data_IF_621536794744
#
_entry.id   IF_621536794744
#
_cell.length_a   1.000
_cell.length_b   1.000
_cell.length_c   1.000
_cell.angle_alpha   90.00
_cell.angle_beta   90.00
_cell.angle_gamma   90.00
#
_symmetry.space_group_name_H-M   'P 1'
#
loop_
_entity.id
_entity.type
_entity.pdbx_description
1 polymer ?
#
# COMPACT_ATOMS: atom_id res chain seq x y z
N UNK A 1 16.20 -1.58 -14.97
CA UNK A 1 14.58 -0.86 -14.90
C UNK A 1 13.92 -2.04 -15.35
N UNK A 2 13.63 -2.14 -13.51
CA UNK A 2 12.70 -2.73 -13.16
C UNK A 2 11.82 -1.91 -13.18
N UNK A 3 10.27 -1.71 -13.82
CA UNK A 3 9.20 -1.09 -13.33
C UNK A 3 8.96 -1.94 -11.52
N UNK A 4 9.18 -1.71 -10.50
CA UNK A 4 8.51 -2.36 -9.30
C UNK A 4 7.47 -2.44 -9.47
N UNK A 5 6.66 -3.64 -9.85
CA UNK A 5 5.56 -4.35 -10.09
C UNK A 5 5.51 -4.39 -8.52
N UNK A 6 4.52 -4.15 -7.97
CA UNK A 6 3.66 -4.70 -6.90
C UNK A 6 2.65 -5.46 -7.35
N UNK A 7 2.61 -6.64 -6.46
CA UNK A 7 1.53 -7.39 -6.28
C UNK A 7 0.37 -7.06 -5.22
N UNK A 8 -0.75 -7.32 -5.45
CA UNK A 8 -1.83 -7.18 -3.76
C UNK A 8 -2.53 -8.52 -4.03
N UNK A 9 -2.04 -9.83 -3.39
CA UNK A 9 -2.80 -10.89 -3.29
C UNK A 9 -3.88 -10.61 -2.34
N UNK A 10 -5.28 -10.93 -2.38
CA UNK A 10 -6.27 -11.01 -1.01
C UNK A 10 -6.33 -12.62 -0.94
N UNK A 11 -6.67 -12.64 0.47
CA UNK A 11 -7.02 -13.88 1.25
C UNK A 11 -7.70 -15.31 0.44
N UNK A 12 -8.47 -14.65 -1.00
CA UNK A 12 -9.34 -15.56 -1.47
C UNK A 12 -8.28 -16.04 -2.70
N UNK A 13 -7.10 -15.37 -2.59
CA UNK A 13 -5.87 -15.86 -3.89
C UNK A 13 -6.71 -15.11 -5.21
N UNK A 14 -7.26 -13.80 -5.20
CA UNK A 14 -7.30 -13.22 -6.31
C UNK A 14 -5.94 -11.85 -6.00
N UNK A 15 -5.14 -11.76 -6.79
CA UNK A 15 -4.50 -11.40 -7.34
C UNK A 15 -3.97 -10.04 -8.47
N UNK A 16 -3.83 -8.54 -8.25
CA UNK A 16 -3.49 -8.15 -9.07
C UNK A 16 -2.23 -7.33 -9.37
N UNK A 17 -1.68 -7.22 -10.10
CA UNK A 17 -0.45 -6.84 -10.71
C UNK A 17 -0.61 -5.17 -10.97
N UNK A 18 0.35 -4.24 -9.94
CA UNK A 18 0.53 -3.04 -10.02
C UNK A 18 -0.59 -2.42 -9.51
N UNK A 19 -1.05 -2.78 -8.44
CA UNK A 19 -2.12 -2.31 -8.06
C UNK A 19 -2.26 -0.70 -7.80
N UNK A 20 -3.14 -0.07 -8.75
CA UNK A 20 -3.23 1.75 -8.24
C UNK A 20 -4.25 2.33 -6.63
N UNK A 21 -4.03 3.71 -6.10
CA UNK A 21 -4.55 3.71 -5.42
C UNK A 21 -5.67 3.52 -5.45
N UNK A 22 -6.77 3.83 -6.42
CA UNK A 22 -7.96 3.44 -7.00
C UNK A 22 -8.44 1.79 -6.82
N UNK A 23 -7.86 1.16 -6.66
CA UNK A 23 -7.27 -0.31 -6.90
C UNK A 23 -7.16 -0.91 -5.56
N UNK A 24 -6.46 -0.26 -4.72
CA UNK A 24 -6.31 -0.57 -3.74
C UNK A 24 -7.67 -0.09 -2.56
N UNK A 25 -8.47 1.24 -2.71
CA UNK A 25 -9.63 1.73 -2.54
C UNK A 25 -10.72 0.19 -3.07
N UNK A 26 -10.87 0.01 -4.03
CA UNK A 26 -11.80 -1.15 -4.19
C UNK A 26 -11.43 -2.71 -3.13
N UNK A 27 -10.19 -2.83 -3.47
CA UNK A 27 -9.76 -4.01 -3.07
C UNK A 27 -10.21 -4.06 -1.57
N UNK A 28 -9.74 -2.71 -0.63
CA UNK A 28 -10.09 -2.88 0.98
C UNK A 28 -11.82 -2.59 1.17
N UNK A 29 -12.34 -2.04 0.16
CA UNK A 29 -13.80 -2.03 -0.13
C UNK A 29 -14.41 -3.27 -0.10
N UNK A 30 -13.95 -3.92 -1.07
CA UNK A 30 -14.61 -5.53 -1.14
C UNK A 30 -14.25 -6.14 -0.32
N UNK A 31 -12.84 -6.17 0.40
CA UNK A 31 -12.83 -6.91 2.05
C UNK A 31 -14.09 -6.67 3.25
N UNK A 32 -15.03 -5.52 2.97
CA UNK A 32 -15.91 -5.19 3.58
C UNK A 32 -17.47 -6.02 3.39
N UNK A 33 -17.51 -6.29 2.06
CA UNK A 33 -18.77 -6.88 1.25
C UNK A 33 -18.12 -8.58 0.97
N UNK A 34 -17.21 -8.56 1.15
CA UNK A 34 -16.87 -10.23 0.55
C UNK A 34 -16.53 -10.82 2.24
N UNK A 35 -16.07 -12.30 2.04
CA UNK A 35 -15.80 -13.33 2.84
C UNK A 35 -13.98 -12.70 2.94
N UNK A 36 -13.64 -11.94 2.89
CA UNK A 36 -12.07 -11.67 2.40
C UNK A 36 -11.79 -10.78 3.74
N UNK A 37 -10.91 -11.42 4.66
CA UNK A 37 -10.21 -11.00 6.46
C UNK A 37 -9.25 -9.96 6.14
N UNK A 38 -8.45 -10.20 5.32
CA UNK A 38 -7.12 -9.46 4.49
C UNK A 38 -6.42 -9.26 3.13
N UNK A 39 -5.85 -8.63 3.35
CA UNK A 39 -4.98 -8.12 1.49
C UNK A 39 -3.54 -8.19 1.85
N UNK A 40 -2.59 -9.16 1.13
CA UNK A 40 -1.48 -8.42 1.50
C UNK A 40 -0.83 -7.90 0.05
N UNK A 41 -0.01 -6.32 0.05
CA UNK A 41 0.79 -5.83 -0.93
C UNK A 41 2.35 -5.86 -0.72
N UNK A 42 2.79 -6.76 -1.47
CA UNK A 42 4.51 -6.74 -1.87
C UNK A 42 4.74 -6.98 -3.00
N UNK A 43 6.56 -6.12 -3.05
CA UNK A 43 7.13 -6.45 -4.65
C UNK A 43 6.92 -8.08 -5.15
N UNK A 44 6.71 -7.83 -6.77
CA UNK A 44 6.53 -9.12 -6.90
C UNK A 44 8.39 -9.82 -7.57
N UNK A 45 9.18 -8.69 -7.91
CA UNK A 45 10.55 -8.88 -8.59
C UNK A 45 11.59 -9.41 -7.49
N UNK A 46 11.18 -9.38 -6.13
CA UNK A 46 12.25 -9.63 -4.94
C UNK A 46 11.85 -10.70 -3.99
N UNK A 47 13.08 -12.10 -4.19
CA UNK A 47 12.74 -13.02 -3.33
C UNK A 47 13.22 -13.11 -2.29
N UNK A 48 13.64 -13.09 -0.86
CA UNK A 48 12.79 -12.24 -0.20
C UNK A 48 12.48 -10.38 -0.49
N UNK A 49 11.19 -10.57 -0.61
CA UNK A 49 10.65 -8.98 -0.66
C UNK A 49 11.41 -8.38 0.81
N UNK A 50 11.68 -7.04 -0.18
CA UNK A 50 11.90 -5.63 0.88
C UNK A 50 11.41 -4.80 2.09
N UNK A 51 10.15 -5.29 1.52
CA UNK A 51 9.05 -4.69 2.24
C UNK A 51 8.00 -5.52 1.92
N UNK A 52 7.00 -5.57 2.82
CA UNK A 52 5.36 -5.74 2.36
C UNK A 52 4.38 -5.05 3.79
N UNK A 53 3.43 -4.69 2.90
CA UNK A 53 2.20 -4.13 3.68
C UNK A 53 1.00 -5.14 3.75
N UNK A 54 0.13 -5.58 4.72
CA UNK A 54 -1.44 -5.85 4.74
C UNK A 54 -2.33 -5.47 5.18
N UNK A 55 -3.54 -5.64 4.97
CA UNK A 55 -4.41 -4.45 5.31
C UNK A 55 -5.74 -5.50 5.83
N UNK A 56 -5.87 -5.43 6.69
CA UNK A 56 -6.95 -6.65 7.92
C UNK A 56 -8.02 -5.86 8.06
N UNK A 57 -9.41 -6.76 7.70
CA UNK A 57 -10.67 -6.03 8.70
C UNK A 57 -10.76 -6.05 9.94
N UNK A 58 -10.90 -5.12 10.92
CA UNK A 58 -10.75 -5.19 12.59
C UNK A 58 -12.79 -5.23 12.26
N UNK A 59 -13.43 -6.30 13.36
CA UNK A 59 -14.78 -6.72 13.69
C UNK A 59 -15.40 -5.17 13.99
N UNK A 60 -14.34 -4.53 14.44
CA UNK A 60 -14.85 -3.48 15.51
C UNK A 60 -15.83 -2.56 14.07
N UNK A 61 -15.28 -2.39 13.12
CA UNK A 61 -15.67 -1.59 11.65
C UNK A 61 -14.01 -0.95 11.66
N UNK A 62 -13.25 -1.26 11.35
CA UNK A 62 -11.88 -0.74 11.18
C UNK A 62 -10.83 -1.28 10.33
N UNK A 63 -9.73 -1.04 9.73
CA UNK A 63 -9.17 -1.75 9.52
C UNK A 63 -7.55 -1.54 10.18
N UNK A 64 -6.82 -2.25 10.32
CA UNK A 64 -5.18 -2.73 10.43
C UNK A 64 -4.35 -2.99 9.33
N UNK A 65 -3.60 -1.59 9.31
CA UNK A 65 -2.02 -1.32 8.27
C UNK A 65 -1.48 -1.88 8.57
N UNK A 66 -0.55 -3.09 8.25
CA UNK A 66 0.69 -3.45 8.77
C UNK A 66 1.67 -3.76 7.99
N UNK A 67 2.51 -2.58 7.88
CA UNK A 67 3.76 -2.16 7.30
C UNK A 67 4.96 -2.77 7.37
N UNK A 68 5.83 -3.52 6.82
CA UNK A 68 6.84 -4.31 7.44
C UNK A 68 7.39 -3.73 6.32
N UNK A 69 9.19 -3.74 6.71
CA UNK A 69 10.30 -2.99 5.86
C UNK A 69 11.66 -4.17 6.27
N UNK A 70 11.87 -5.24 5.40
CA UNK A 70 13.00 -5.94 5.74
C UNK A 70 14.50 -5.56 5.41
N UNK A 71 14.30 -3.88 4.80
CA UNK A 71 15.78 -3.54 3.91
C UNK A 71 15.92 -2.46 5.46
N UNK A 72 15.11 -2.46 6.47
CA UNK A 72 15.21 -0.88 7.51
C UNK A 72 15.10 -2.15 8.64
N UNK A 73 14.65 -3.28 8.58
CA UNK A 73 14.07 -4.14 10.17
C UNK A 73 13.25 -3.24 10.70
N UNK A 74 12.07 -2.58 10.08
CA UNK A 74 10.93 -1.65 10.87
C UNK A 74 9.57 -2.94 10.67
N UNK A 75 8.67 -2.22 11.53
CA UNK A 75 7.45 -2.65 11.64
C UNK A 75 6.52 -1.72 12.08
N UNK A 76 5.71 -1.23 11.47
CA UNK A 76 4.82 -0.34 11.87
C UNK A 76 3.38 -0.84 11.57
N UNK A 77 2.52 -0.54 12.41
CA UNK A 77 1.08 -0.76 12.49
C UNK A 77 0.13 0.58 12.73
N UNK A 78 -0.39 0.61 11.93
CA UNK A 78 -1.53 1.70 11.67
C UNK A 78 -3.16 1.36 11.79
N UNK A 79 -3.80 1.74 12.85
CA UNK A 79 -4.93 1.35 13.03
C UNK A 79 -5.48 2.19 12.61
N UNK A 80 -6.80 2.17 10.79
CA UNK A 80 -7.72 3.78 10.53
C UNK A 80 -8.85 2.87 10.55
N UNK A 81 -9.92 3.87 10.44
CA UNK A 81 -11.01 3.49 10.22
C UNK A 81 -11.79 4.33 8.96
N UNK A 82 -11.04 4.66 7.89
CA UNK A 82 -11.77 5.33 6.54
C UNK A 82 -10.55 4.76 5.36
N UNK A 83 -11.23 3.99 4.32
CA UNK A 83 -10.47 2.92 3.22
C UNK A 83 -9.71 4.13 2.82
N UNK A 84 -9.71 5.67 2.64
CA UNK A 84 -9.22 6.50 1.56
C UNK A 84 -7.99 6.95 2.59
N UNK A 85 -8.28 7.10 3.58
CA UNK A 85 -6.71 7.12 4.44
C UNK A 85 -5.84 6.25 4.85
N UNK A 86 -6.13 5.06 4.67
CA UNK A 86 -5.53 3.76 4.45
C UNK A 86 -4.85 3.61 2.60
N UNK A 87 -5.89 3.99 1.99
CA UNK A 87 -5.18 3.51 0.70
C UNK A 87 -4.08 4.58 0.19
N UNK A 88 -4.89 5.59 0.33
CA UNK A 88 -3.72 6.85 0.41
C UNK A 88 -2.26 6.77 1.05
N UNK A 89 -2.83 6.14 2.23
CA UNK A 89 -1.67 6.26 3.33
C UNK A 89 -0.30 5.53 2.71
N UNK A 90 -1.27 3.93 2.57
CA UNK A 90 -0.16 2.79 1.46
C UNK A 90 0.38 3.44 0.27
N UNK A 91 -0.17 4.12 -0.85
CA UNK A 91 0.04 4.85 -1.74
C UNK A 91 1.50 5.37 -1.43
N UNK A 92 1.14 6.73 -0.33
CA UNK A 92 2.73 7.40 0.06
C UNK A 92 3.74 6.41 0.56
N UNK A 93 3.14 5.65 1.49
CA UNK A 93 4.14 4.71 1.97
C UNK A 93 4.53 3.91 1.28
N UNK A 94 4.33 3.54 -0.22
CA UNK A 94 5.08 2.64 -1.19
C UNK A 94 5.90 3.83 -2.18
N UNK A 95 5.14 4.29 -2.33
CA UNK A 95 6.11 5.65 -2.94
C UNK A 95 7.03 6.37 -2.60
N UNK A 96 7.78 5.92 -1.26
CA UNK A 96 8.06 6.59 -0.41
C UNK A 96 9.81 5.34 -0.77
N UNK A 97 9.28 4.33 -0.91
CA UNK A 97 10.12 2.98 -0.89
C UNK A 97 10.42 2.84 -2.16
N UNK A 98 9.41 3.21 -3.01
CA UNK A 98 9.91 2.86 -4.35
C UNK A 98 10.82 3.77 -5.34
N UNK A 99 11.34 4.22 -4.57
CA UNK A 99 13.08 5.20 -5.07
C UNK A 99 14.45 4.21 -4.94
N UNK A 100 14.45 3.47 -6.06
CA UNK A 100 16.13 3.10 -6.65
C UNK A 100 15.83 4.67 -8.34
N UNK A 101 15.91 5.95 -7.37
CA UNK A 101 16.23 6.63 -8.24
C UNK A 101 15.09 7.64 -8.95
N UNK A 102 14.17 8.05 -8.59
CA UNK A 102 13.40 9.09 -9.09
C UNK A 102 13.68 10.71 -9.03
N UNK A 103 14.26 11.73 -9.22
CA UNK A 103 14.28 13.22 -8.58
C UNK A 103 13.39 13.06 -8.05
N UNK A 104 13.20 13.54 -6.39
CA UNK A 104 11.66 14.09 -6.03
C UNK A 104 10.78 15.45 -6.89
N UNK A 105 10.00 15.28 -6.97
CA UNK A 105 9.60 16.48 -8.43
C UNK A 105 8.85 17.36 -6.94
N UNK A 106 9.51 17.91 -6.97
CA UNK A 106 9.25 19.57 -6.34
C UNK A 106 8.27 20.06 -6.55
N UNK A 107 7.09 19.46 -5.55
CA UNK A 107 5.87 20.16 -5.54
C UNK A 107 5.76 21.35 -4.48
N UNK A 108 6.63 22.03 -5.11
CA UNK A 108 6.80 23.34 -3.91
C UNK A 108 6.94 24.58 -5.26
N UNK A 109 6.46 24.63 -6.41
CA UNK A 109 5.80 25.91 -7.04
C UNK A 109 4.56 26.51 -6.53
N UNK A 110 4.76 26.96 -5.38
CA UNK A 110 3.64 27.84 -4.68
C UNK A 110 4.12 29.30 -5.16
N UNK A 111 3.22 29.78 -6.16
CA UNK A 111 2.99 30.90 -6.32
C UNK A 111 3.83 32.38 -5.87
N UNK A 112 4.74 32.85 -6.24
CA UNK A 112 4.99 34.13 -6.29
C UNK A 112 4.76 35.16 -7.22
N UNK A 113 3.86 36.25 -7.42
CA UNK A 113 3.56 37.46 -7.87
C UNK A 113 4.18 38.43 -7.36
N UNK A 114 4.81 39.63 -7.99
CA UNK A 114 5.01 41.04 -7.68
C UNK A 114 5.58 41.61 -9.37
#
# INVERSE_FOLDING_TARGET
MGAAYCRAESENGDRIEDPSEDALFMLIDDLNDSDNTFVVIQPDEEDPPSWCTSVTVLDAGGYEVVRRDSTRRERDVATETSIDQIARGLTIWMAARDFPGHPTQNSSDFSNGA
#
